data_IF_651098105360
#
_entry.id   IF_651098105360
#
_cell.length_a   1.000
_cell.length_b   1.000
_cell.length_c   1.000
_cell.angle_alpha   90.00
_cell.angle_beta   90.00
_cell.angle_gamma   90.00
#
_symmetry.space_group_name_H-M   'P 1'
#
loop_
_entity.id
_entity.type
_entity.pdbx_description
1 polymer ?
#
# COMPACT_ATOMS: atom_id res chain seq x y z
N UNK A 1 -14.78 0.47 -10.22
CA UNK A 1 -13.78 2.36 -9.99
C UNK A 1 -12.69 2.38 -10.95
N UNK A 2 -11.99 1.41 -11.15
CA UNK A 2 -10.93 1.22 -11.73
C UNK A 2 -10.39 0.52 -12.84
N UNK A 3 -11.53 -0.56 -12.81
CA UNK A 3 -11.17 -1.71 -14.01
C UNK A 3 -11.21 -1.30 -15.53
N UNK A 4 -11.87 -0.36 -15.76
CA UNK A 4 -11.85 0.54 -17.27
C UNK A 4 -10.88 1.20 -17.66
N UNK A 5 -10.29 2.07 -16.52
CA UNK A 5 -9.12 2.39 -16.99
C UNK A 5 -7.85 1.72 -16.71
N UNK A 6 -7.70 0.37 -16.70
CA UNK A 6 -6.71 -0.16 -16.92
C UNK A 6 -6.65 -1.06 -18.05
N UNK A 7 -7.65 -1.17 -18.15
CA UNK A 7 -7.43 -1.92 -20.25
C UNK A 7 -7.63 -0.59 -20.87
N UNK A 8 -7.78 0.99 -20.44
CA UNK A 8 -7.25 1.65 -21.21
C UNK A 8 -6.05 2.19 -21.78
N UNK A 9 -4.96 1.99 -20.64
CA UNK A 9 -3.68 2.06 -20.68
C UNK A 9 -2.55 1.11 -21.12
N UNK A 10 -3.18 -0.06 -21.55
CA UNK A 10 -2.03 -1.77 -21.47
C UNK A 10 -2.08 -2.07 -20.67
N UNK A 11 -2.80 -2.16 -19.34
CA UNK A 11 -2.39 -3.00 -17.97
C UNK A 11 -2.32 -4.52 -17.79
N UNK A 12 -2.67 -5.27 -19.46
CA UNK A 12 -2.17 -6.46 -19.42
C UNK A 12 -0.89 -6.76 -19.78
N UNK A 13 0.17 -5.99 -20.22
CA UNK A 13 1.33 -5.99 -20.53
C UNK A 13 1.73 -5.37 -19.05
N UNK A 14 1.32 -4.56 -18.04
CA UNK A 14 1.94 -4.40 -16.92
C UNK A 14 1.88 -5.38 -15.84
N UNK A 15 1.06 -6.36 -16.64
CA UNK A 15 1.03 -7.47 -15.26
C UNK A 15 1.93 -8.24 -15.56
N UNK A 16 2.69 -8.22 -16.32
CA UNK A 16 4.10 -9.33 -16.62
C UNK A 16 5.09 -8.28 -16.49
N UNK A 17 4.80 -7.56 -15.74
CA UNK A 17 6.30 -6.71 -14.86
C UNK A 17 6.17 -7.24 -13.37
N UNK A 18 7.89 -7.37 -12.56
CA UNK A 18 7.63 -7.58 -11.28
C UNK A 18 6.70 -6.82 -10.24
N UNK A 19 6.28 -7.89 -9.31
CA UNK A 19 5.71 -6.95 -8.66
C UNK A 19 7.01 -5.93 -7.96
N UNK A 20 6.40 -5.06 -7.25
CA UNK A 20 7.06 -3.74 -6.56
C UNK A 20 7.52 -3.25 -7.56
N UNK A 21 7.40 -2.88 -9.39
CA UNK A 21 7.81 -2.10 -9.86
C UNK A 21 6.36 -1.24 -9.96
N UNK A 22 6.77 0.34 -10.50
CA UNK A 22 5.81 1.15 -10.41
C UNK A 22 4.55 1.28 -11.56
N UNK A 23 3.33 0.65 -11.38
CA UNK A 23 2.66 0.67 -12.57
C UNK A 23 2.01 1.56 -12.97
N UNK A 24 1.54 3.04 -12.31
CA UNK A 24 0.81 3.65 -13.13
C UNK A 24 -0.55 4.04 -12.91
N UNK A 25 -0.86 2.56 -12.60
CA UNK A 25 -2.71 2.46 -12.66
C UNK A 25 -2.85 1.23 -11.61
N UNK A 26 -4.27 1.18 -11.52
CA UNK A 26 -4.96 -0.09 -10.32
C UNK A 26 -4.58 -1.00 -11.54
N UNK A 27 -3.88 -2.25 -11.00
CA UNK A 27 -3.81 -3.59 -11.80
C UNK A 27 -4.68 -4.89 -11.11
N UNK A 28 -5.57 -5.60 -11.35
CA UNK A 28 -6.05 -6.97 -11.12
C UNK A 28 -5.20 -8.00 -10.30
N UNK A 29 -3.97 -7.69 -10.61
CA UNK A 29 -2.56 -8.26 -9.76
C UNK A 29 -2.78 -7.75 -7.62
N UNK A 30 -3.57 -6.63 -8.11
CA UNK A 30 -3.56 -5.71 -6.00
C UNK A 30 -4.83 -6.66 -6.01
N UNK A 31 -4.56 -6.68 -4.44
CA UNK A 31 -5.45 -7.18 -3.94
C UNK A 31 -5.46 -6.08 -2.24
N UNK A 32 -6.95 -5.41 -2.53
CA UNK A 32 -7.32 -4.23 -1.58
C UNK A 32 -6.82 -4.64 0.24
N UNK A 33 -6.22 -4.34 0.81
CA UNK A 33 -6.28 -4.48 2.37
C UNK A 33 -6.70 -3.32 3.50
N UNK A 34 -6.60 -2.34 3.03
CA UNK A 34 -7.34 -1.23 3.37
C UNK A 34 -7.52 -0.23 2.69
N UNK A 35 -8.46 1.27 2.79
CA UNK A 35 -8.87 2.23 2.53
C UNK A 35 -9.22 3.29 3.21
N UNK A 36 -8.31 4.56 3.31
CA UNK A 36 -8.90 6.04 3.92
C UNK A 36 -10.08 6.63 3.01
N UNK A 37 -10.61 7.34 3.60
CA UNK A 37 -11.64 8.73 3.50
C UNK A 37 -11.52 9.23 2.45
N UNK A 38 -9.90 9.24 2.14
CA UNK A 38 -9.70 10.31 1.06
C UNK A 38 -9.55 9.26 -0.74
N UNK A 39 -9.30 8.25 -0.43
CA UNK A 39 -9.51 7.38 -1.77
C UNK A 39 -8.00 6.48 -1.34
N UNK A 40 -7.54 6.88 -0.79
CA UNK A 40 -5.96 5.82 -0.74
C UNK A 40 -6.03 4.72 -0.89
N UNK A 41 -5.48 4.06 -1.08
CA UNK A 41 -5.68 2.22 -0.85
C UNK A 41 -4.44 1.59 -0.62
N UNK A 42 -4.46 0.94 0.54
CA UNK A 42 -3.34 -0.19 0.64
C UNK A 42 -3.64 -1.66 -0.19
N UNK A 43 -2.92 -2.00 -0.52
CA UNK A 43 -2.64 -3.32 -1.38
C UNK A 43 -1.59 -4.18 -1.41
N UNK A 44 -1.80 -5.49 -1.57
CA UNK A 44 -0.57 -6.58 -2.09
C UNK A 44 -0.63 -6.65 -3.55
N UNK A 45 0.54 -6.30 -4.04
CA UNK A 45 1.04 -6.63 -5.44
C UNK A 45 1.04 -8.33 -5.53
N UNK A 46 0.21 -8.68 -6.08
CA UNK A 46 0.38 -10.17 -6.62
C UNK A 46 1.06 -10.86 -8.08
N UNK A 47 1.69 -9.55 -8.82
CA UNK A 47 2.58 -10.49 -9.82
C UNK A 47 3.37 -11.27 -9.46
N UNK A 48 4.09 -11.77 -10.88
CA UNK A 48 5.44 -12.22 -10.10
C UNK A 48 6.67 -11.74 -10.10
N UNK A 49 7.76 -12.27 -9.36
CA UNK A 49 9.01 -11.52 -9.63
C UNK A 49 9.40 -11.53 -7.92
N UNK A 50 10.74 -10.93 -7.62
CA UNK A 50 11.14 -11.38 -6.40
C UNK A 50 10.22 -10.68 -5.28
N UNK A 51 9.88 -9.57 -5.48
CA UNK A 51 8.74 -8.57 -4.15
C UNK A 51 7.09 -9.13 -4.53
N UNK A 52 6.74 -10.37 -4.85
CA UNK A 52 5.44 -10.83 -4.95
C UNK A 52 4.97 -11.39 -3.61
N UNK A 53 3.86 -10.45 -3.27
CA UNK A 53 3.30 -10.24 -2.07
C UNK A 53 3.18 -9.29 -1.29
N UNK A 54 4.48 -8.60 -1.86
CA UNK A 54 4.94 -7.04 -1.15
C UNK A 54 3.55 -6.30 -0.81
N UNK A 55 3.74 -5.13 0.27
CA UNK A 55 2.39 -4.16 0.47
C UNK A 55 2.95 -2.72 -0.08
N UNK A 56 1.66 -2.36 -0.49
CA UNK A 56 2.23 -1.04 -1.08
C UNK A 56 0.93 -0.10 -1.32
N UNK A 57 1.02 1.38 -1.62
CA UNK A 57 0.01 2.05 -1.33
C UNK A 57 -0.15 3.03 -2.75
N UNK A 58 -1.33 2.88 -3.06
CA UNK A 58 -1.75 3.34 -4.01
C UNK A 58 -2.55 4.70 -3.31
N UNK A 59 -1.98 6.05 -3.90
CA UNK A 59 -2.48 7.45 -3.96
C UNK A 59 -3.16 7.91 -4.98
N UNK A 60 -4.39 8.70 -5.26
CA UNK A 60 -5.12 8.69 -6.57
C UNK A 60 -4.64 9.76 -7.29
N UNK A 61 -3.61 10.54 -6.89
CA UNK A 61 -2.74 11.50 -7.56
C UNK A 61 -1.60 11.40 -8.16
N UNK A 62 -0.82 10.10 -7.32
CA UNK A 62 0.66 10.04 -7.04
C UNK A 62 0.49 8.53 -7.57
N UNK A 63 0.13 7.75 -7.97
CA UNK A 63 0.20 6.52 -8.14
C UNK A 63 0.62 5.07 -7.45
N UNK A 64 1.61 4.36 -7.58
CA UNK A 64 1.91 3.38 -6.53
C UNK A 64 2.89 3.89 -6.40
N UNK A 65 3.42 5.06 -5.82
CA UNK A 65 4.82 5.66 -5.72
C UNK A 65 5.02 5.46 -4.04
N UNK A 66 6.25 4.74 -3.67
CA UNK A 66 6.08 4.70 -1.97
C UNK A 66 6.94 3.40 -1.62
N UNK A 67 7.56 3.27 -0.61
CA UNK A 67 8.01 2.56 -0.16
C UNK A 67 7.40 1.46 0.19
N UNK A 68 7.80 0.21 0.13
CA UNK A 68 7.13 -1.32 0.23
C UNK A 68 7.36 -1.81 1.01
N UNK A 69 6.48 -2.77 1.96
CA UNK A 69 6.60 -3.24 3.08
C UNK A 69 6.82 -4.71 2.27
N UNK A 70 7.90 -5.32 2.72
CA UNK A 70 8.11 -7.43 1.57
C UNK A 70 6.57 -8.06 2.00
N UNK A 71 6.19 -7.80 2.88
CA UNK A 71 4.58 -8.42 3.05
C UNK A 71 3.77 -7.84 4.19
N UNK A 72 2.86 -8.41 4.27
CA UNK A 72 1.35 -8.35 5.40
C UNK A 72 2.02 -8.37 6.74
N UNK A 73 3.11 -9.40 6.57
CA UNK A 73 4.00 -9.70 8.17
C UNK A 73 4.55 -8.44 8.48
N UNK A 74 5.70 -7.87 7.39
CA UNK A 74 6.57 -6.92 8.01
C UNK A 74 5.59 -5.88 8.82
N UNK A 75 4.42 -5.49 7.99
CA UNK A 75 3.62 -4.41 7.97
C UNK A 75 3.19 -4.58 9.35
N UNK A 76 2.57 -5.85 9.61
CA UNK A 76 1.92 -5.97 10.80
C UNK A 76 2.88 -5.82 11.74
N UNK A 77 4.30 -6.21 11.92
CA UNK A 77 5.30 -6.15 12.83
C UNK A 77 5.42 -4.78 13.08
N UNK A 78 5.99 -3.69 12.25
CA UNK A 78 5.55 -2.69 12.24
C UNK A 78 4.89 -1.89 12.97
N UNK A 79 3.93 -1.80 12.35
CA UNK A 79 2.55 -1.61 13.18
C UNK A 79 2.73 -2.09 14.83
N UNK A 80 2.62 -3.19 14.90
CA UNK A 80 2.75 -3.67 16.30
C UNK A 80 3.52 -2.90 17.36
N UNK A 81 4.96 -2.66 16.45
CA UNK A 81 5.79 -2.45 17.21
C UNK A 81 5.51 -0.87 17.20
N UNK A 82 4.97 0.26 16.70
CA UNK A 82 4.67 1.08 16.72
C UNK A 82 4.07 1.35 17.77
N UNK A 83 2.88 0.25 17.89
CA UNK A 83 2.08 0.43 19.01
C UNK A 83 2.39 0.47 20.20
N UNK A 84 3.02 -0.67 20.20
CA UNK A 84 3.42 -1.15 21.91
C UNK A 84 5.11 -0.12 22.05
N UNK A 85 5.44 0.58 21.64
CA UNK A 85 6.81 1.16 21.83
C UNK A 85 6.93 2.31 21.67
N UNK A 86 5.85 2.99 20.69
CA UNK A 86 5.93 4.20 20.11
C UNK A 86 6.77 4.88 18.96
N UNK A 87 7.60 3.71 18.34
CA UNK A 87 8.03 3.84 17.25
C UNK A 87 7.49 4.43 15.67
N UNK A 88 8.23 5.21 15.10
CA UNK A 88 7.26 5.61 14.06
C UNK A 88 7.24 4.89 13.04
N UNK A 89 5.94 4.40 12.32
CA UNK A 89 5.65 3.35 11.73
C UNK A 89 5.68 4.35 9.56
N UNK A 90 6.50 3.82 9.44
CA UNK A 90 6.83 4.90 8.31
C UNK A 90 7.03 6.54 8.55
N UNK A 91 7.42 6.84 9.46
CA UNK A 91 7.28 8.12 10.15
C UNK A 91 6.46 8.63 10.59
N UNK A 92 5.10 8.19 10.61
CA UNK A 92 3.82 8.34 11.38
C UNK A 92 4.14 7.45 12.93
N UNK A 93 3.89 8.55 13.83
CA UNK A 93 3.62 8.18 15.46
C UNK A 93 2.41 7.80 15.92
N UNK A 94 2.02 6.48 16.60
CA UNK A 94 0.90 6.55 17.14
C UNK A 94 0.29 7.38 18.32
N UNK A 95 -0.90 7.88 18.71
CA UNK A 95 -1.17 8.32 19.66
C UNK A 95 -2.83 8.52 20.07
N UNK A 96 -3.34 8.51 21.26
CA UNK A 96 -4.87 7.99 21.67
C UNK A 96 -4.94 9.71 22.38
N UNK A 97 -5.90 9.80 21.49
CA UNK A 97 -7.09 11.18 21.89
C UNK A 97 -8.23 10.81 22.28
N UNK A 98 -8.30 10.91 23.37
CA UNK A 98 -10.62 10.61 23.64
C UNK A 98 -10.90 9.64 23.37
N UNK A 99 -9.29 8.36 23.57
CA UNK A 99 -10.24 6.91 23.39
C UNK A 99 -10.13 6.50 21.60
N UNK A 100 -9.78 7.39 20.76
CA UNK A 100 -9.16 7.51 19.18
C UNK A 100 -7.84 7.18 19.03
N UNK A 101 -7.48 5.97 18.02
CA UNK A 101 -6.31 5.89 18.15
C UNK A 101 -5.89 6.89 16.81
N UNK A 102 -5.01 8.22 16.94
CA UNK A 102 -4.80 8.67 15.47
C UNK A 102 -3.05 8.47 15.37
N UNK A 103 -2.39 8.89 14.25
CA UNK A 103 -0.86 8.84 13.60
C UNK A 103 -0.74 10.47 13.13
N UNK A 104 -0.03 10.57 13.54
CA UNK A 104 0.86 12.10 13.55
C UNK A 104 1.92 11.77 12.56
N UNK A 105 2.14 12.21 11.58
CA UNK A 105 3.42 12.43 11.27
C UNK A 105 4.61 13.71 11.84
N UNK A 106 5.54 13.83 12.23
CA UNK A 106 6.51 14.65 12.96
C UNK A 106 6.26 16.45 11.60
#
# INVERSE_FOLDING_TARGET
MWAETTAAVGGFSLLDEPAGEVSGTYLSAYIPIAFNIRGDLLFVDTRAGQFSGCVREFMGEDNDQGESWPSIDALLKEVVSSLEHGHPCRGWVPGIDKGWLHWKFP
#
